data_IF_234377915879
#
_entry.id   IF_234377915879
#
_cell.length_a   1.000
_cell.length_b   1.000
_cell.length_c   1.000
_cell.angle_alpha   90.00
_cell.angle_beta   90.00
_cell.angle_gamma   90.00
#
_symmetry.space_group_name_H-M   'P 1'
#
loop_
_entity.id
_entity.type
_entity.pdbx_description
1 polymer ?
#
# COMPACT_ATOMS: atom_id res chain seq x y z
N UNK A 1 -9.77 -24.81 -20.69
CA UNK A 1 -9.54 -25.69 -20.82
C UNK A 1 -8.75 -27.19 -20.22
N UNK A 2 -8.84 -28.21 -20.12
CA UNK A 2 -8.94 -28.94 -19.27
C UNK A 2 -7.90 -30.35 -20.26
N UNK A 3 -7.43 -31.09 -19.50
CA UNK A 3 -7.25 -32.85 -20.02
C UNK A 3 -6.41 -32.81 -21.02
N UNK A 4 -5.72 -31.90 -21.60
CA UNK A 4 -4.96 -32.39 -22.82
C UNK A 4 -5.82 -31.36 -23.70
N UNK A 5 -7.04 -30.59 -23.49
CA UNK A 5 -7.45 -30.28 -24.42
C UNK A 5 -6.81 -29.10 -25.45
N UNK A 6 -7.14 -29.31 -27.28
CA UNK A 6 -6.69 -27.93 -27.53
C UNK A 6 -7.51 -27.57 -28.78
N UNK A 7 -7.57 -26.87 -29.04
CA UNK A 7 -7.80 -26.03 -30.68
C UNK A 7 -6.39 -25.80 -31.51
N UNK A 8 -6.52 -26.23 -32.44
CA UNK A 8 -5.19 -26.27 -33.78
C UNK A 8 -5.77 -25.81 -35.09
N UNK A 9 -5.00 -25.43 -35.65
CA UNK A 9 -5.03 -25.30 -37.25
C UNK A 9 -3.66 -25.16 -37.48
N UNK A 10 -2.83 -26.18 -36.80
CA UNK A 10 -1.33 -26.91 -37.12
C UNK A 10 -1.32 -27.65 -38.76
N UNK A 11 -0.63 -27.25 -39.24
CA UNK A 11 -0.19 -27.95 -40.52
C UNK A 11 0.61 -28.44 -41.37
N UNK A 12 1.36 -28.80 -41.92
CA UNK A 12 2.21 -29.78 -43.10
C UNK A 12 2.91 -30.61 -41.96
N UNK A 13 3.90 -31.38 -42.52
CA UNK A 13 4.68 -32.26 -42.00
C UNK A 13 6.17 -32.99 -42.75
N UNK A 14 6.96 -33.49 -42.55
CA UNK A 14 8.49 -33.62 -43.33
C UNK A 14 8.44 -33.62 -44.54
N UNK A 15 7.33 -34.62 -45.28
CA UNK A 15 6.76 -34.93 -46.25
C UNK A 15 5.75 -34.17 -47.50
N UNK A 16 5.51 -33.21 -46.77
CA UNK A 16 4.26 -32.47 -47.58
C UNK A 16 4.36 -31.25 -46.61
N UNK A 17 4.49 -29.97 -47.02
CA UNK A 17 4.53 -28.64 -46.63
C UNK A 17 3.14 -27.97 -46.15
N UNK A 18 2.93 -26.69 -45.66
CA UNK A 18 1.92 -26.69 -44.82
C UNK A 18 2.07 -25.02 -44.21
N UNK A 19 1.00 -23.92 -44.53
CA UNK A 19 1.39 -22.67 -43.75
C UNK A 19 -0.11 -23.01 -42.56
N UNK A 20 0.28 -22.15 -41.24
CA UNK A 20 -0.42 -22.48 -40.00
C UNK A 20 -1.93 -21.71 -40.52
N UNK A 21 -2.76 -22.08 -39.84
CA UNK A 21 -4.21 -21.26 -40.25
C UNK A 21 -4.53 -20.45 -39.12
N UNK A 22 -5.82 -19.97 -39.60
CA UNK A 22 -6.19 -18.83 -38.62
C UNK A 22 -6.46 -19.23 -37.51
N UNK A 23 -6.81 -18.67 -35.96
CA UNK A 23 -7.29 -18.69 -35.38
C UNK A 23 -7.89 -17.48 -34.50
N UNK A 24 -9.34 -17.63 -34.36
CA UNK A 24 -10.08 -16.36 -34.18
C UNK A 24 -10.65 -16.41 -32.93
N UNK A 25 -10.68 -16.27 -31.62
CA UNK A 25 -11.12 -16.43 -30.19
C UNK A 25 -11.62 -15.08 -29.23
N UNK A 26 -12.83 -15.01 -29.67
CA UNK A 26 -13.39 -13.80 -28.68
C UNK A 26 -14.45 -14.81 -27.42
N UNK A 27 -13.64 -14.48 -26.44
CA UNK A 27 -14.23 -14.86 -25.06
C UNK A 27 -13.88 -14.60 -24.02
N UNK A 28 -14.94 -14.18 -22.50
CA UNK A 28 -14.96 -14.10 -21.52
C UNK A 28 -13.72 -14.03 -20.92
N UNK A 29 -12.98 -15.21 -20.79
CA UNK A 29 -11.87 -15.87 -20.20
C UNK A 29 -11.41 -17.11 -20.78
N UNK A 30 -10.49 -16.94 -20.84
CA UNK A 30 -9.63 -18.40 -21.39
C UNK A 30 -9.10 -18.99 -20.05
N UNK A 31 -9.12 -20.36 -19.40
CA UNK A 31 -8.90 -20.56 -18.36
C UNK A 31 -7.97 -22.25 -19.00
N UNK A 32 -6.80 -22.17 -18.56
CA UNK A 32 -6.03 -23.52 -18.45
C UNK A 32 -5.42 -23.70 -17.17
N UNK A 33 -5.24 -25.64 -16.94
CA UNK A 33 -4.59 -25.65 -16.10
C UNK A 33 -2.92 -25.77 -16.60
N UNK A 34 -1.88 -25.18 -16.05
CA UNK A 34 -0.46 -24.78 -16.57
C UNK A 34 0.19 -26.52 -16.80
N UNK A 35 -0.43 -27.75 -16.25
CA UNK A 35 0.05 -28.85 -16.24
C UNK A 35 -0.79 -29.89 -16.61
N UNK A 36 -1.72 -29.25 -17.19
CA UNK A 36 -2.76 -30.40 -18.02
C UNK A 36 -2.51 -29.91 -19.42
N UNK A 37 -1.50 -29.59 -20.65
CA UNK A 37 -1.10 -29.59 -21.48
C UNK A 37 -2.33 -28.80 -22.78
N UNK A 38 -2.73 -28.16 -22.78
CA UNK A 38 -4.17 -27.21 -23.14
C UNK A 38 -3.93 -26.38 -24.23
N UNK A 39 -3.71 -26.48 -25.53
CA UNK A 39 -3.16 -25.56 -26.10
C UNK A 39 -3.97 -25.32 -26.99
N UNK A 40 -3.27 -24.30 -27.83
CA UNK A 40 -3.86 -23.41 -28.78
C UNK A 40 -3.18 -23.07 -29.76
N UNK A 41 -2.54 -23.91 -30.91
CA UNK A 41 -1.60 -24.02 -31.48
C UNK A 41 -1.95 -23.61 -33.51
N UNK A 42 -1.30 -22.43 -33.91
CA UNK A 42 -1.37 -22.53 -35.28
C UNK A 42 0.34 -22.95 -36.15
N UNK A 43 0.47 -23.97 -35.75
CA UNK A 43 2.15 -24.01 -35.97
C UNK A 43 2.19 -24.83 -37.69
N UNK A 44 3.61 -24.70 -38.04
CA UNK A 44 3.75 -25.20 -39.20
C UNK A 44 4.85 -25.98 -38.95
N UNK A 45 4.96 -27.22 -40.34
CA UNK A 45 6.70 -28.36 -40.49
C UNK A 45 7.34 -27.27 -41.13
N UNK A 46 7.39 -26.68 -42.74
CA UNK A 46 8.13 -25.96 -43.64
C UNK A 46 7.43 -24.55 -43.91
N UNK A 47 6.20 -24.78 -44.18
CA UNK A 47 5.31 -23.16 -44.23
C UNK A 47 5.41 -22.16 -43.17
N UNK A 48 4.62 -20.84 -43.32
CA UNK A 48 4.77 -20.06 -41.80
C UNK A 48 3.64 -20.76 -40.90
N UNK A 49 4.21 -19.96 -39.72
CA UNK A 49 3.28 -20.30 -38.75
C UNK A 49 2.28 -19.44 -38.72
N UNK A 50 1.00 -20.11 -38.39
CA UNK A 50 -0.67 -19.37 -38.96
C UNK A 50 -0.52 -17.74 -37.06
N UNK A 51 -1.64 -17.35 -37.87
CA UNK A 51 -2.05 -15.74 -36.80
C UNK A 51 -3.10 -16.67 -35.94
N UNK A 52 -2.97 -16.34 -34.51
CA UNK A 52 -3.71 -15.97 -33.83
C UNK A 52 -4.25 -14.88 -33.23
N UNK A 53 -5.21 -14.63 -33.25
CA UNK A 53 -5.81 -13.16 -32.50
C UNK A 53 -6.53 -13.77 -31.36
N UNK A 54 -6.59 -13.19 -30.10
CA UNK A 54 -7.87 -13.52 -28.84
C UNK A 54 -7.70 -12.44 -28.64
N UNK A 55 -9.18 -12.17 -28.33
CA UNK A 55 -9.75 -10.99 -27.46
C UNK A 55 -10.93 -11.84 -26.25
N UNK A 56 -10.16 -11.52 -25.30
CA UNK A 56 -10.44 -11.88 -23.98
C UNK A 56 -10.77 -10.70 -23.12
N UNK A 57 -11.24 -10.94 -21.80
CA UNK A 57 -11.28 -10.29 -20.26
C UNK A 57 -10.17 -10.55 -19.31
N UNK A 58 -9.72 -11.83 -19.79
CA UNK A 58 -8.58 -12.51 -19.24
C UNK A 58 -8.33 -14.10 -19.64
N UNK A 59 -7.04 -14.12 -19.01
CA UNK A 59 -6.55 -15.50 -19.52
C UNK A 59 -5.51 -15.88 -18.54
N UNK A 60 -5.90 -17.27 -18.81
CA UNK A 60 -5.11 -17.63 -16.78
C UNK A 60 -4.28 -18.88 -17.29
N UNK A 61 -3.29 -19.69 -16.69
CA UNK A 61 -2.90 -20.88 -16.69
C UNK A 61 -2.52 -21.47 -18.15
N UNK A 62 -2.42 -20.43 -19.12
CA UNK A 62 -1.83 -20.58 -20.42
C UNK A 62 -0.85 -19.68 -20.70
N UNK A 63 0.27 -19.74 -21.52
CA UNK A 63 0.75 -18.56 -22.10
C UNK A 63 1.19 -18.89 -23.74
N UNK A 64 1.66 -17.99 -23.98
CA UNK A 64 2.40 -17.70 -25.41
C UNK A 64 4.09 -18.15 -25.37
N UNK A 65 3.77 -19.00 -26.01
CA UNK A 65 5.60 -19.50 -25.85
C UNK A 65 6.01 -19.71 -27.60
N UNK A 66 7.29 -19.51 -27.95
CA UNK A 66 7.98 -19.67 -29.54
C UNK A 66 7.96 -21.05 -29.50
N UNK A 67 8.00 -22.12 -29.05
CA UNK A 67 7.62 -23.87 -29.03
C UNK A 67 6.47 -24.23 -28.25
N UNK A 68 6.23 -25.72 -28.51
CA UNK A 68 5.58 -26.29 -27.48
C UNK A 68 6.48 -26.75 -26.71
N UNK A 69 5.67 -26.84 -25.05
CA UNK A 69 5.88 -27.55 -24.35
C UNK A 69 5.20 -28.78 -23.41
N UNK A 70 5.46 -29.37 -22.58
CA UNK A 70 4.46 -30.14 -21.32
C UNK A 70 3.60 -28.88 -20.85
N UNK A 71 2.79 -28.20 -20.66
CA UNK A 71 2.48 -26.77 -20.44
C UNK A 71 1.55 -26.61 -21.10
N UNK A 72 0.24 -26.25 -20.80
CA UNK A 72 -0.65 -25.39 -21.42
C UNK A 72 -0.04 -24.41 -22.04
N UNK A 73 0.19 -24.42 -23.63
CA UNK A 73 0.66 -23.42 -24.30
C UNK A 73 -0.35 -23.00 -25.70
N UNK A 74 0.12 -21.38 -25.85
CA UNK A 74 -0.67 -20.52 -27.16
C UNK A 74 0.93 -20.83 -27.88
N UNK A 75 0.67 -21.40 -29.38
CA UNK A 75 1.98 -21.56 -30.15
C UNK A 75 1.52 -21.20 -31.80
N UNK A 76 2.50 -20.45 -32.41
CA UNK A 76 2.39 -20.21 -33.76
C UNK A 76 3.53 -20.29 -34.54
N UNK A 77 4.32 -21.35 -34.11
CA UNK A 77 5.77 -21.71 -34.59
C UNK A 77 6.01 -22.51 -35.76
N UNK A 78 6.63 -22.46 -37.09
CA UNK A 78 7.82 -23.24 -37.88
C UNK A 78 9.06 -24.06 -37.64
N UNK A 79 8.49 -25.03 -37.85
CA UNK A 79 10.10 -26.06 -37.66
C UNK A 79 10.89 -25.48 -38.34
N UNK A 80 10.80 -25.34 -39.30
CA UNK A 80 11.48 -25.21 -40.95
C UNK A 80 11.65 -23.38 -41.73
N UNK A 81 10.24 -22.96 -41.30
CA UNK A 81 9.40 -22.03 -42.25
C UNK A 81 9.96 -20.78 -40.77
N UNK A 82 8.93 -19.74 -41.30
CA UNK A 82 8.71 -18.64 -40.37
C UNK A 82 8.01 -18.53 -39.11
N UNK A 83 7.75 -18.01 -38.31
CA UNK A 83 6.90 -18.29 -36.90
C UNK A 83 5.77 -17.09 -37.30
N UNK A 84 4.58 -17.07 -36.97
CA UNK A 84 3.27 -16.63 -37.48
C UNK A 84 3.26 -15.34 -36.27
N UNK A 85 2.08 -15.13 -35.74
CA UNK A 85 1.93 -13.84 -35.16
C UNK A 85 0.26 -14.65 -34.35
N UNK A 86 1.21 -14.13 -33.02
CA UNK A 86 0.42 -14.61 -31.75
C UNK A 86 -0.55 -13.02 -31.00
N UNK A 87 -1.68 -12.64 -31.36
CA UNK A 87 -2.06 -11.34 -30.70
C UNK A 87 -2.98 -11.46 -29.50
N UNK A 88 -2.57 -11.20 -28.64
CA UNK A 88 -3.33 -11.24 -27.06
C UNK A 88 -3.90 -9.95 -26.77
N UNK A 89 -5.49 -9.59 -27.12
CA UNK A 89 -5.64 -8.55 -26.44
C UNK A 89 -6.27 -8.73 -25.10
N UNK A 90 -6.28 -8.29 -24.16
CA UNK A 90 -6.50 -8.11 -22.75
C UNK A 90 -7.10 -6.44 -22.01
N UNK A 91 -7.55 -6.20 -21.75
CA UNK A 91 -8.43 -5.16 -21.04
C UNK A 91 -6.97 -4.66 -20.05
N UNK A 92 -5.97 -3.58 -20.33
CA UNK A 92 -4.88 -2.82 -19.34
C UNK A 92 -4.98 -2.96 -17.79
N UNK A 93 -4.50 -3.61 -17.40
CA UNK A 93 -4.63 -4.04 -15.65
C UNK A 93 -3.35 -3.43 -15.23
N UNK A 94 -1.88 -3.04 -16.07
CA UNK A 94 -0.72 -2.49 -15.82
C UNK A 94 -1.03 -1.13 -14.20
N UNK A 95 -2.66 -0.64 -13.92
CA UNK A 95 -2.71 0.24 -13.13
C UNK A 95 -3.01 -0.01 -11.87
N UNK A 96 -3.56 -1.84 -11.63
CA UNK A 96 -3.15 -2.95 -10.27
C UNK A 96 -2.08 -3.05 -9.95
N UNK A 97 -1.20 -3.07 -10.85
CA UNK A 97 0.47 -3.42 -9.99
C UNK A 97 1.07 -2.51 -9.02
N UNK A 98 0.64 -1.74 -9.38
CA UNK A 98 1.30 -0.78 -8.20
C UNK A 98 0.49 0.07 -6.87
N UNK A 99 -0.85 -0.52 -7.03
CA UNK A 99 -1.63 -0.03 -5.88
C UNK A 99 -1.78 -0.80 -4.86
N UNK A 100 -0.56 -2.01 -4.08
CA UNK A 100 -0.36 -2.26 -2.86
C UNK A 100 0.79 -1.24 -3.01
N UNK A 101 0.62 -0.15 -2.03
CA UNK A 101 1.16 0.71 -0.99
C UNK A 101 1.08 -0.52 0.10
N UNK A 102 2.65 -0.49 0.34
CA UNK A 102 2.52 -1.99 1.46
C UNK A 102 1.90 -0.42 2.52
N UNK A 103 1.56 -1.59 3.34
CA UNK A 103 1.06 -1.19 5.01
C UNK A 103 2.45 -0.35 5.73
N UNK A 104 2.69 0.19 5.69
CA UNK A 104 3.73 1.10 6.87
C UNK A 104 3.63 0.39 8.17
N UNK A 105 4.84 0.13 8.27
CA UNK A 105 5.27 -0.73 9.16
C UNK A 105 4.62 -0.24 10.57
N UNK A 106 4.43 -1.44 11.07
CA UNK A 106 5.05 -1.42 12.98
C UNK A 106 4.29 -0.38 13.43
N UNK A 107 2.81 -0.37 14.10
CA UNK A 107 2.62 0.91 15.42
C UNK A 107 3.38 0.04 16.89
N UNK A 108 4.17 1.03 17.06
CA UNK A 108 5.28 1.11 18.28
C UNK A 108 3.65 2.00 19.12
N UNK A 109 3.56 0.16 20.00
CA UNK A 109 2.15 0.42 21.01
C UNK A 109 2.75 1.47 21.87
N UNK A 110 4.15 1.24 22.06
CA UNK A 110 4.70 1.94 23.23
C UNK A 110 4.75 3.40 22.79
N UNK A 111 4.68 3.72 21.73
CA UNK A 111 4.48 5.51 21.34
C UNK A 111 3.01 5.69 21.82
N UNK A 112 2.34 5.01 21.29
CA UNK A 112 0.41 5.01 21.45
C UNK A 112 0.55 5.06 23.17
N UNK A 113 1.31 4.57 23.94
CA UNK A 113 0.96 4.30 25.15
C UNK A 113 1.57 5.18 26.04
N UNK A 114 2.64 5.95 25.82
CA UNK A 114 3.69 7.15 26.41
C UNK A 114 2.34 8.09 25.83
N UNK A 115 1.90 8.62 25.29
CA UNK A 115 0.83 9.11 25.57
C UNK A 115 -0.66 9.52 25.58
N UNK A 116 -1.18 8.20 26.27
CA UNK A 116 -2.20 8.05 27.24
C UNK A 116 -1.69 8.22 28.93
N UNK A 117 -2.21 9.18 29.22
CA UNK A 117 -2.22 9.40 30.80
C UNK A 117 -2.99 8.25 31.44
N UNK A 118 -2.64 6.96 31.67
CA UNK A 118 -3.09 5.89 32.44
C UNK A 118 -2.98 6.43 33.28
N UNK A 119 -3.91 6.80 34.12
CA UNK A 119 -4.34 7.16 35.54
C UNK A 119 -4.53 5.96 36.36
N UNK A 120 -3.63 4.78 36.85
CA UNK A 120 -4.04 4.20 37.25
C UNK A 120 -4.90 3.79 39.08
N UNK A 121 -5.81 4.46 38.77
CA UNK A 121 -6.34 5.13 40.33
C UNK A 121 -6.84 3.68 40.90
N UNK A 122 -6.49 3.45 42.25
CA UNK A 122 -7.33 2.37 42.82
C UNK A 122 -8.16 2.90 43.52
N UNK A 123 -9.20 3.86 43.03
CA UNK A 123 -10.24 4.72 43.55
C UNK A 123 -11.24 5.30 42.46
N UNK A 124 -12.12 4.45 42.75
CA UNK A 124 -13.70 5.10 42.05
C UNK A 124 -14.02 6.66 41.85
N UNK A 125 -13.27 7.44 41.11
CA UNK A 125 -13.12 8.60 40.92
C UNK A 125 -13.85 9.15 39.32
N UNK A 126 -14.82 9.69 39.45
CA UNK A 126 -15.15 9.86 38.18
C UNK A 126 -14.52 10.43 37.12
N UNK A 127 -13.49 9.87 36.26
CA UNK A 127 -12.71 10.55 35.22
C UNK A 127 -13.64 11.95 34.48
N UNK A 128 -13.18 12.84 34.64
CA UNK A 128 -13.74 14.14 33.98
C UNK A 128 -12.39 14.38 32.80
N UNK A 129 -13.10 14.42 31.64
CA UNK A 129 -12.21 15.01 30.27
C UNK A 129 -13.51 16.13 29.53
N UNK A 130 -12.29 17.42 30.10
CA UNK A 130 -13.21 18.61 29.55
C UNK A 130 -11.96 19.38 29.08
N UNK A 131 -12.58 19.18 27.20
CA UNK A 131 -11.37 20.17 26.56
C UNK A 131 -11.97 21.47 26.64
N UNK A 132 -11.31 22.41 27.48
CA UNK A 132 -11.85 23.73 26.93
C UNK A 132 -10.54 24.63 26.25
N UNK A 133 -11.08 24.49 24.73
CA UNK A 133 -10.03 25.62 23.91
C UNK A 133 -11.22 25.67 22.80
N UNK A 134 -11.12 26.91 22.14
CA UNK A 134 -11.88 27.51 20.71
C UNK A 134 -11.47 27.16 19.70
N UNK A 135 -10.56 25.74 19.56
CA UNK A 135 -10.44 24.65 18.14
C UNK A 135 -11.15 23.61 17.81
N UNK A 136 -11.43 23.22 16.68
CA UNK A 136 -12.42 22.36 16.27
C UNK A 136 -11.42 21.42 16.60
N UNK A 137 -12.12 19.89 16.51
CA UNK A 137 -11.59 18.40 16.18
C UNK A 137 -10.37 18.79 15.65
N UNK A 138 -8.94 18.61 16.02
CA UNK A 138 -7.99 18.32 15.51
C UNK A 138 -7.95 17.32 13.66
N UNK A 139 -8.46 18.19 12.35
CA UNK A 139 -8.04 17.26 10.84
C UNK A 139 -7.09 16.48 11.05
N UNK A 140 -6.26 15.84 11.56
CA UNK A 140 -5.24 15.19 11.68
C UNK A 140 -5.81 14.06 11.57
N UNK A 141 -5.35 13.01 10.37
CA UNK A 141 -5.12 11.81 10.19
C UNK A 141 -4.60 11.03 11.18
N UNK A 142 -5.29 9.74 11.60
CA UNK A 142 -4.35 9.18 12.46
C UNK A 142 -2.69 9.02 12.07
N UNK A 143 -1.74 9.08 12.62
CA UNK A 143 -0.41 9.21 12.16
C UNK A 143 0.85 10.25 12.16
N UNK A 144 -0.37 11.68 11.88
CA UNK A 144 0.50 13.16 12.26
C UNK A 144 0.46 13.27 13.67
N UNK A 145 1.35 12.95 14.75
CA UNK A 145 1.92 13.48 16.25
C UNK A 145 2.39 15.38 15.95
N UNK A 146 1.16 15.49 15.57
CA UNK A 146 1.32 17.32 16.16
C UNK A 146 1.91 17.62 17.44
N UNK A 147 2.93 16.74 17.97
CA UNK A 147 3.36 17.26 19.41
C UNK A 147 3.28 19.13 19.28
N UNK A 148 2.77 19.30 20.72
CA UNK A 148 2.12 20.46 20.89
C UNK A 148 3.33 20.65 21.54
N UNK A 149 4.11 22.12 21.26
CA UNK A 149 5.55 22.41 21.71
C UNK A 149 4.71 23.11 22.98
N UNK A 150 4.33 22.29 24.19
CA UNK A 150 4.69 22.46 25.43
C UNK A 150 5.80 22.71 25.91
N UNK A 151 6.85 23.50 25.81
CA UNK A 151 7.62 23.51 26.51
C UNK A 151 8.04 23.17 27.74
N UNK A 152 8.80 21.59 28.27
CA UNK A 152 8.32 21.52 29.87
C UNK A 152 9.83 22.05 29.73
N UNK A 153 9.55 23.18 30.97
CA UNK A 153 10.41 24.14 31.26
C UNK A 153 10.44 23.15 33.04
N UNK A 154 11.31 22.82 33.31
CA UNK A 154 12.30 22.53 34.57
C UNK A 154 11.71 23.80 35.79
N UNK A 155 10.76 23.54 36.45
CA UNK A 155 9.98 24.97 37.14
C UNK A 155 10.58 25.09 39.11
N UNK A 156 11.50 25.32 38.74
CA UNK A 156 12.48 26.19 40.32
C UNK A 156 11.61 26.83 40.96
N UNK A 157 11.27 26.55 41.82
CA UNK A 157 10.58 27.33 43.44
C UNK A 157 12.20 28.24 43.66
N UNK A 158 11.57 29.52 43.65
CA UNK A 158 11.94 30.93 44.14
C UNK A 158 12.14 30.27 46.10
N UNK A 159 13.27 29.93 46.55
CA UNK A 159 13.38 30.34 47.91
C UNK A 159 12.45 31.99 48.08
N UNK A 160 11.94 31.56 49.10
CA UNK A 160 10.79 33.07 49.97
C UNK A 160 12.19 33.84 50.35
N UNK A 161 12.80 34.90 49.96
CA UNK A 161 13.33 36.23 50.57
C UNK A 161 12.17 36.68 51.47
N UNK A 162 12.58 36.98 52.81
CA UNK A 162 11.75 36.89 53.79
C UNK A 162 11.72 38.36 53.67
N UNK A 163 12.78 39.27 53.38
CA UNK A 163 12.62 40.72 53.21
C UNK A 163 11.51 41.81 52.39
N UNK A 164 10.69 42.29 52.98
CA UNK A 164 9.71 43.09 52.47
C UNK A 164 10.36 44.40 51.63
N UNK A 165 9.89 44.57 50.10
CA UNK A 165 10.63 45.11 49.34
C UNK A 165 10.45 46.60 49.77
N UNK A 166 11.91 47.72 49.76
CA UNK A 166 12.04 48.85 50.00
C UNK A 166 12.15 49.39 48.54
N UNK A 167 11.89 50.86 48.90
CA UNK A 167 11.99 51.72 47.78
C UNK A 167 13.16 52.08 46.82
N UNK A 168 13.27 51.29 46.31
CA UNK A 168 14.40 51.58 45.16
C UNK A 168 15.03 49.96 45.21
N UNK A 169 14.36 49.29 45.46
CA UNK A 169 14.23 47.75 45.22
C UNK A 169 13.77 47.47 43.53
N UNK A 170 13.85 46.76 42.67
CA UNK A 170 13.21 46.80 41.47
C UNK A 170 12.13 45.96 41.23
N UNK A 171 11.17 46.55 40.80
CA UNK A 171 9.69 45.56 40.31
C UNK A 171 9.95 44.56 39.36
N UNK A 172 9.65 43.87 39.66
CA UNK A 172 9.96 42.79 38.75
C UNK A 172 8.65 41.84 38.05
N UNK A 173 8.05 42.24 36.82
CA UNK A 173 7.02 41.34 36.44
C UNK A 173 6.94 40.54 35.65
N UNK A 174 5.74 39.69 36.38
CA UNK A 174 5.44 38.55 36.01
C UNK A 174 4.91 38.09 34.58
N UNK A 175 5.50 36.74 33.92
CA UNK A 175 5.38 36.80 32.57
C UNK A 175 4.60 35.97 32.18
N UNK A 176 4.13 34.82 33.22
CA UNK A 176 3.25 33.98 33.26
C UNK A 176 2.41 33.83 34.79
N UNK A 177 1.19 33.73 34.42
CA UNK A 177 0.03 33.31 35.44
C UNK A 177 -0.48 31.98 35.30
N UNK A 178 -0.32 30.81 36.11
CA UNK A 178 -0.62 29.31 36.31
C UNK A 178 -1.91 29.23 37.27
N UNK A 179 -2.93 28.69 37.01
CA UNK A 179 -3.56 28.50 38.44
C UNK A 179 -3.50 26.86 38.88
N UNK A 180 -2.87 26.50 39.65
CA UNK A 180 -2.98 24.76 40.39
C UNK A 180 -4.38 24.34 40.75
N UNK A 181 -4.53 23.21 40.92
CA UNK A 181 -5.36 22.43 40.78
C UNK A 181 -6.31 22.60 42.34
N UNK A 182 -5.51 23.19 43.33
CA UNK A 182 -5.88 23.62 45.25
C UNK A 182 -6.58 25.19 44.56
N UNK A 183 -6.64 25.98 43.31
CA UNK A 183 -7.41 27.25 43.25
C UNK A 183 -6.38 28.08 43.49
N UNK A 184 -5.08 27.99 43.81
CA UNK A 184 -4.11 29.18 43.92
C UNK A 184 -3.58 29.59 42.44
N UNK A 185 -3.14 30.82 42.81
CA UNK A 185 -2.49 31.22 41.59
C UNK A 185 -1.32 31.64 41.64
N UNK A 186 0.06 31.24 40.73
CA UNK A 186 1.02 31.19 40.69
C UNK A 186 1.80 31.91 39.73
N UNK A 187 2.42 33.13 39.95
CA UNK A 187 3.45 33.95 38.98
C UNK A 187 4.52 33.55 38.80
N UNK A 188 5.01 33.39 37.65
CA UNK A 188 5.73 32.71 37.13
C UNK A 188 7.17 34.08 36.09
N UNK A 189 8.09 33.69 36.02
CA UNK A 189 8.95 34.52 35.20
C UNK A 189 10.15 33.36 34.60
N UNK A 190 10.58 33.77 33.33
CA UNK A 190 11.83 33.27 32.67
C UNK A 190 12.85 33.63 33.82
N UNK A 191 14.19 32.66 33.97
CA UNK A 191 15.35 33.53 34.25
C UNK A 191 16.21 33.31 33.12
N UNK A 192 16.76 34.49 33.05
CA UNK A 192 17.78 34.87 31.75
C UNK A 192 18.50 33.97 32.12
N UNK A 193 19.40 33.08 31.69
CA UNK A 193 20.80 32.42 31.41
C UNK A 193 21.88 33.65 31.56
#
# INVERSE_FOLDING_TARGET
MRRGSGISTTAGTAQSGGDGGNININSRFIVAIPQENSDITANAFTGTGGNIEINSQGIFGIESRPKPTEKSDITASSELGFAGVITIKIPDNSSIQNSFTELFPFIDTNALIANSCISWGTKRQENSFTITGSGGLPSSRPGVLLVSTYATSEVRGVETTSRPWKKGDPIIEPQGLYRLNNGQLLLSRECSN
#
